data_IF_753850968590
#
_entry.id   IF_753850968590
#
_cell.length_a   1.000
_cell.length_b   1.000
_cell.length_c   1.000
_cell.angle_alpha   90.00
_cell.angle_beta   90.00
_cell.angle_gamma   90.00
#
_symmetry.space_group_name_H-M   'P 1'
#
loop_
_entity.id
_entity.type
_entity.pdbx_description
1 polymer ?
#
# COMPACT_ATOMS: atom_id res chain seq x y z
N UNK A 1 -21.15 -38.04 -27.57
CA UNK A 1 -21.70 -37.94 -26.22
C UNK A 1 -20.43 -38.91 -25.27
N UNK A 2 -20.18 -38.03 -24.25
CA UNK A 2 -19.27 -38.61 -23.74
C UNK A 2 -19.85 -38.04 -21.97
N UNK A 3 -19.90 -39.45 -21.08
CA UNK A 3 -20.79 -38.72 -19.54
C UNK A 3 -19.92 -38.43 -18.25
N UNK A 4 -19.91 -37.34 -18.42
CA UNK A 4 -19.52 -36.53 -17.05
C UNK A 4 -20.17 -36.37 -16.16
N UNK A 5 -19.99 -37.36 -15.21
CA UNK A 5 -19.65 -36.77 -13.47
C UNK A 5 -19.19 -38.50 -12.86
N UNK A 6 -18.04 -39.00 -12.90
CA UNK A 6 -17.20 -39.30 -12.22
C UNK A 6 -17.50 -38.94 -10.92
N UNK A 7 -17.68 -39.72 -9.95
CA UNK A 7 -17.99 -39.60 -8.53
C UNK A 7 -16.47 -39.71 -7.93
N UNK A 8 -16.23 -38.52 -6.97
CA UNK A 8 -14.62 -38.87 -6.36
C UNK A 8 -14.31 -40.11 -6.61
N UNK A 9 -13.25 -40.59 -6.64
CA UNK A 9 -12.23 -42.04 -6.36
C UNK A 9 -12.37 -41.58 -5.07
N UNK A 10 -12.75 -42.96 -4.55
CA UNK A 10 -12.84 -43.37 -2.43
C UNK A 10 -11.71 -43.38 -2.10
N UNK A 11 -10.52 -43.05 -3.33
CA UNK A 11 -9.07 -43.16 -2.20
C UNK A 11 -8.39 -41.46 -2.29
N UNK A 12 -9.31 -40.84 -2.69
CA UNK A 12 -8.84 -39.35 -2.81
C UNK A 12 -9.87 -38.36 -1.06
N UNK A 13 -11.24 -39.50 -0.64
CA UNK A 13 -11.67 -39.63 0.41
C UNK A 13 -11.46 -39.72 1.73
N UNK A 14 -10.72 -40.74 1.65
CA UNK A 14 -9.99 -41.45 2.52
C UNK A 14 -8.72 -40.70 3.06
N UNK A 15 -7.78 -39.86 1.71
CA UNK A 15 -6.65 -38.98 1.98
C UNK A 15 -7.22 -38.15 3.01
N UNK A 16 -8.02 -37.23 2.19
CA UNK A 16 -8.80 -35.89 3.48
C UNK A 16 -9.27 -36.52 4.54
N UNK A 17 -9.55 -37.58 5.22
CA UNK A 17 -9.64 -38.05 6.21
C UNK A 17 -8.62 -37.89 7.32
N UNK A 18 -7.02 -38.53 6.68
CA UNK A 18 -6.70 -38.20 7.50
C UNK A 18 -5.45 -37.65 7.68
N UNK A 19 -5.45 -36.60 6.62
CA UNK A 19 -4.71 -34.84 6.31
C UNK A 19 -5.88 -33.94 7.35
N UNK A 20 -6.41 -34.26 7.45
CA UNK A 20 -7.61 -33.75 8.93
C UNK A 20 -7.17 -34.07 10.06
N UNK A 21 -7.06 -35.70 10.66
CA UNK A 21 -6.80 -35.95 11.79
C UNK A 21 -5.65 -35.41 12.42
N UNK A 22 -4.34 -35.53 11.66
CA UNK A 22 -3.37 -34.78 11.78
C UNK A 22 -3.44 -33.69 11.94
N UNK A 23 -4.37 -32.53 11.60
CA UNK A 23 -4.43 -31.09 12.07
C UNK A 23 -4.88 -30.98 13.09
N UNK A 24 -5.82 -31.62 13.16
CA UNK A 24 -6.47 -31.80 14.73
C UNK A 24 -5.83 -32.36 15.91
N UNK A 25 -5.17 -33.41 15.63
CA UNK A 25 -4.34 -33.99 16.79
C UNK A 25 -3.15 -32.45 16.91
N UNK A 26 -2.74 -32.15 16.00
CA UNK A 26 -1.16 -30.90 15.91
C UNK A 26 -2.29 -29.56 17.16
N UNK A 27 -3.41 -29.26 16.55
CA UNK A 27 -4.35 -28.26 16.89
C UNK A 27 -4.51 -28.58 18.64
N UNK A 28 -4.45 -29.65 19.06
CA UNK A 28 -4.76 -29.91 20.14
C UNK A 28 -3.75 -30.35 21.03
N UNK A 29 -2.52 -31.16 20.45
CA UNK A 29 -1.09 -30.30 21.08
C UNK A 29 -0.77 -29.02 21.08
N UNK A 30 -1.02 -28.25 20.32
CA UNK A 30 -0.49 -26.83 20.27
C UNK A 30 -1.49 -26.18 21.71
N UNK A 31 -2.58 -26.92 22.52
CA UNK A 31 -2.81 -26.85 23.44
C UNK A 31 -4.34 -25.77 23.27
N UNK A 32 -4.55 -25.87 21.73
CA UNK A 32 -6.31 -25.93 21.13
C UNK A 32 -7.39 -26.48 21.58
N UNK A 33 -8.79 -25.76 22.87
CA UNK A 33 -9.52 -26.28 22.93
C UNK A 33 -11.03 -26.72 22.14
N UNK A 34 -12.02 -26.79 22.27
CA UNK A 34 -13.14 -27.36 21.99
C UNK A 34 -13.01 -27.19 20.49
N UNK A 35 -12.34 -28.00 19.80
CA UNK A 35 -12.33 -28.42 18.44
C UNK A 35 -13.36 -28.79 17.91
N UNK A 36 -14.45 -27.88 16.79
CA UNK A 36 -15.26 -28.39 16.03
C UNK A 36 -15.17 -28.33 14.24
N UNK A 37 -15.81 -29.56 14.08
CA UNK A 37 -15.36 -29.28 12.21
C UNK A 37 -16.56 -29.49 12.01
N UNK A 38 -17.05 -28.06 11.11
CA UNK A 38 -17.90 -28.12 10.20
C UNK A 38 -17.75 -28.36 8.67
N UNK A 39 -18.72 -29.14 8.34
CA UNK A 39 -18.73 -28.56 6.49
C UNK A 39 -19.41 -27.77 6.10
N UNK A 40 -19.11 -26.48 4.88
CA UNK A 40 -19.56 -25.55 4.55
C UNK A 40 -19.45 -26.19 2.69
N UNK A 41 -20.74 -25.69 2.36
CA UNK A 41 -20.94 -25.84 1.08
C UNK A 41 -20.61 -24.59 0.39
N UNK A 42 -19.29 -24.17 -0.68
CA UNK A 42 -19.30 -23.03 -0.98
C UNK A 42 -19.51 -23.18 -2.58
N UNK A 43 -20.17 -22.95 -3.32
CA UNK A 43 -20.17 -23.28 -4.92
C UNK A 43 -20.33 -24.11 -5.36
N UNK A 44 -20.49 -25.54 -4.72
CA UNK A 44 -20.33 -26.73 -5.11
C UNK A 44 -19.30 -27.63 -4.63
N UNK A 45 -18.14 -26.30 -4.15
CA UNK A 45 -16.98 -27.46 -3.51
C UNK A 45 -17.58 -27.58 -1.68
N UNK A 46 -17.08 -28.30 -1.69
CA UNK A 46 -16.83 -28.67 0.29
C UNK A 46 -16.16 -28.33 0.61
N UNK A 47 -16.04 -27.11 1.47
CA UNK A 47 -15.14 -26.89 2.91
C UNK A 47 -15.11 -27.19 3.87
N UNK A 48 -13.69 -28.06 4.44
CA UNK A 48 -13.71 -28.45 6.14
C UNK A 48 -13.19 -27.43 6.57
N UNK A 49 -14.19 -26.70 7.42
CA UNK A 49 -13.58 -25.99 8.51
C UNK A 49 -13.60 -26.15 9.72
N UNK A 50 -12.29 -25.99 10.12
CA UNK A 50 -11.92 -26.39 11.92
C UNK A 50 -11.43 -25.02 12.76
N UNK A 51 -12.88 -25.11 13.70
CA UNK A 51 -12.95 -24.16 14.51
C UNK A 51 -12.62 -24.62 15.56
N UNK A 52 -11.54 -23.79 16.87
CA UNK A 52 -10.92 -24.00 18.04
C UNK A 52 -10.81 -22.71 18.94
N UNK A 53 -10.89 -23.16 20.48
CA UNK A 53 -10.93 -21.56 20.95
C UNK A 53 -9.42 -21.47 21.75
N UNK A 54 -8.81 -20.86 21.56
CA UNK A 54 -7.65 -20.57 22.29
C UNK A 54 -7.44 -20.20 23.57
N UNK A 55 -6.46 -19.97 24.63
CA UNK A 55 -6.60 -19.57 25.86
C UNK A 55 -6.73 -17.47 25.90
N UNK A 56 -5.94 -17.09 25.17
CA UNK A 56 -5.55 -15.74 25.19
C UNK A 56 -5.43 -15.14 23.57
N UNK A 57 -5.03 -14.00 23.34
CA UNK A 57 -4.22 -13.59 22.31
C UNK A 57 -2.81 -13.96 21.44
N UNK A 58 -2.22 -14.04 22.31
CA UNK A 58 -0.13 -14.24 22.52
C UNK A 58 -0.41 -15.78 22.11
N UNK A 59 -1.35 -16.93 22.95
CA UNK A 59 -1.90 -18.30 22.73
C UNK A 59 -2.05 -18.81 21.00
N UNK A 60 -2.61 -17.70 20.74
CA UNK A 60 -3.72 -17.95 19.36
C UNK A 60 -2.33 -17.69 18.10
N UNK A 61 -1.68 -16.67 18.62
CA UNK A 61 -1.08 -16.02 17.77
C UNK A 61 0.63 -17.06 17.30
N UNK A 62 0.87 -17.94 18.67
CA UNK A 62 2.15 -19.13 18.54
C UNK A 62 1.23 -19.79 18.30
N UNK A 63 0.35 -20.35 18.57
CA UNK A 63 -0.29 -21.75 18.06
C UNK A 63 -0.46 -21.58 16.72
N UNK A 64 -0.93 -20.51 15.76
CA UNK A 64 -1.04 -20.42 14.60
C UNK A 64 0.10 -20.55 13.70
N UNK A 65 1.27 -19.59 14.65
CA UNK A 65 2.62 -19.95 13.56
C UNK A 65 3.16 -21.14 13.56
N UNK A 66 3.00 -21.95 14.72
CA UNK A 66 3.12 -23.14 15.06
C UNK A 66 3.07 -24.40 14.23
N UNK A 67 1.42 -23.92 14.15
CA UNK A 67 0.57 -25.27 12.68
C UNK A 67 0.92 -24.81 11.59
N UNK A 68 1.21 -23.43 11.08
CA UNK A 68 1.69 -22.90 9.79
C UNK A 68 3.02 -23.61 9.83
N UNK A 69 4.16 -23.36 10.47
CA UNK A 69 5.05 -24.55 10.25
C UNK A 69 5.07 -26.18 10.31
N UNK A 70 3.98 -26.88 11.18
CA UNK A 70 3.73 -28.10 11.12
C UNK A 70 3.53 -28.34 9.69
N UNK A 71 2.25 -27.59 9.19
CA UNK A 71 2.23 -27.54 7.36
C UNK A 71 2.89 -27.79 6.40
N UNK A 72 3.77 -26.59 6.69
CA UNK A 72 4.78 -26.23 5.57
C UNK A 72 5.43 -27.68 5.59
N UNK A 73 6.91 -27.93 7.06
CA UNK A 73 7.11 -29.31 6.95
C UNK A 73 6.60 -30.66 6.47
N UNK A 74 4.91 -31.50 6.76
CA UNK A 74 4.88 -32.01 6.80
C UNK A 74 3.95 -32.66 5.43
N UNK A 75 3.24 -31.26 4.96
CA UNK A 75 2.45 -31.20 3.86
C UNK A 75 3.16 -30.51 2.36
N UNK A 76 4.02 -29.78 2.72
CA UNK A 76 5.24 -29.32 1.99
C UNK A 76 3.81 -27.98 1.17
N UNK A 77 2.91 -27.38 2.19
CA UNK A 77 1.89 -26.30 1.21
C UNK A 77 2.29 -24.77 2.39
N UNK A 78 2.30 -24.08 1.31
CA UNK A 78 2.01 -22.75 2.40
C UNK A 78 0.81 -21.72 2.33
N UNK A 79 0.42 -22.19 3.47
CA UNK A 79 -0.52 -21.60 4.49
C UNK A 79 -0.76 -19.81 4.32
N UNK A 80 -1.84 -19.70 3.82
CA UNK A 80 -2.22 -17.61 4.08
C UNK A 80 -2.77 -17.83 5.64
N UNK A 81 -2.44 -16.45 6.30
CA UNK A 81 -2.67 -16.32 8.16
C UNK A 81 -3.42 -15.18 7.95
N UNK A 82 -4.07 -15.17 8.33
CA UNK A 82 -4.79 -14.10 8.40
C UNK A 82 -5.34 -13.28 10.06
N UNK A 83 -5.59 -12.45 10.34
CA UNK A 83 -6.01 -11.94 11.88
C UNK A 83 -4.61 -11.93 12.51
N UNK A 84 -3.30 -12.35 12.03
CA UNK A 84 -1.82 -11.92 12.99
C UNK A 84 -1.35 -10.84 12.56
N UNK A 85 -1.55 -9.93 14.01
CA UNK A 85 -0.61 -8.19 14.14
C UNK A 85 0.61 -9.06 13.93
N UNK A 86 1.55 -8.83 12.79
CA UNK A 86 2.76 -8.49 12.46
C UNK A 86 3.39 -7.58 13.65
N UNK A 87 4.67 -7.73 13.82
CA UNK A 87 5.75 -6.96 14.71
C UNK A 87 5.61 -5.61 13.76
N UNK A 88 6.05 -5.37 12.44
CA UNK A 88 6.01 -4.52 11.62
C UNK A 88 4.60 -3.51 11.76
N UNK A 89 3.60 -4.51 11.96
CA UNK A 89 2.32 -3.87 11.62
C UNK A 89 1.92 -2.89 13.07
N UNK A 90 2.17 -3.51 14.32
CA UNK A 90 2.54 -3.13 15.36
C UNK A 90 3.37 -1.79 15.78
N UNK A 91 4.71 -1.58 15.12
CA UNK A 91 5.26 -0.93 15.21
C UNK A 91 4.68 0.37 14.18
N UNK A 92 3.89 0.20 13.00
CA UNK A 92 3.73 1.33 12.12
C UNK A 92 2.04 2.01 12.50
N UNK A 93 1.62 1.12 13.33
CA UNK A 93 0.39 1.54 14.00
C UNK A 93 0.82 2.50 15.50
N UNK A 94 1.49 1.95 16.14
CA UNK A 94 2.38 2.46 17.10
C UNK A 94 2.82 3.89 16.88
N UNK A 95 3.29 3.96 15.81
CA UNK A 95 4.02 5.29 15.31
C UNK A 95 2.67 6.44 14.41
N UNK A 96 1.87 5.44 13.88
CA UNK A 96 0.12 6.42 13.76
C UNK A 96 0.26 6.96 14.31
N UNK A 97 -0.19 6.43 15.90
CA UNK A 97 -1.13 6.50 16.79
C UNK A 97 -0.03 7.47 17.86
N UNK A 98 1.28 7.58 18.00
CA UNK A 98 2.02 8.62 18.62
C UNK A 98 2.00 10.10 17.60
N UNK A 99 2.27 9.63 16.24
CA UNK A 99 1.76 10.95 15.52
C UNK A 99 0.85 11.84 16.03
N UNK A 100 -0.48 10.73 15.83
CA UNK A 100 -1.80 11.51 15.89
C UNK A 100 -1.97 11.77 17.70
N UNK A 101 -1.11 11.45 18.36
CA UNK A 101 -1.02 11.95 20.01
C UNK A 101 -0.54 13.32 19.74
N UNK A 102 0.31 13.57 19.46
CA UNK A 102 1.29 14.58 19.06
C UNK A 102 1.08 16.27 18.48
N UNK A 103 -0.08 15.38 17.35
CA UNK A 103 -0.91 16.76 16.56
C UNK A 103 -2.40 16.94 17.73
N UNK A 104 -2.78 16.04 18.43
CA UNK A 104 -3.95 16.45 19.48
C UNK A 104 -3.90 16.21 20.61
N UNK A 105 -3.13 17.55 21.11
CA UNK A 105 -2.98 17.21 23.00
C UNK A 105 -3.86 17.25 23.74
N UNK A 106 -5.03 16.84 23.59
CA UNK A 106 -6.36 16.55 23.85
C UNK A 106 -7.39 15.51 23.54
N UNK A 107 -6.53 14.67 23.39
CA UNK A 107 -7.61 13.34 22.66
C UNK A 107 -7.53 12.46 23.52
N UNK A 108 -8.97 12.28 24.09
CA UNK A 108 -9.23 11.14 25.22
C UNK A 108 -9.18 9.97 23.82
N UNK A 109 -8.44 8.92 25.08
CA UNK A 109 -8.06 7.76 24.22
C UNK A 109 -9.20 7.09 23.40
N UNK A 110 -8.99 7.28 22.06
CA UNK A 110 -9.62 6.46 20.80
C UNK A 110 -9.11 4.83 20.83
N UNK A 111 -9.75 4.11 21.68
CA UNK A 111 -9.76 2.51 21.84
C UNK A 111 -9.88 2.00 20.22
N UNK A 112 -8.87 1.57 20.03
CA UNK A 112 -8.37 0.79 18.61
C UNK A 112 -9.46 -0.55 18.96
N UNK A 113 -10.73 -0.32 18.10
CA UNK A 113 -11.96 -1.09 17.93
C UNK A 113 -11.52 -2.51 17.23
N UNK A 114 -9.99 -3.32 17.52
CA UNK A 114 -9.97 -4.43 16.96
C UNK A 114 -8.86 -5.15 18.13
N UNK A 115 -8.85 -6.03 19.16
CA UNK A 115 -8.44 -6.36 19.71
C UNK A 115 -7.57 -7.02 19.23
N UNK A 116 -6.61 -7.05 18.98
CA UNK A 116 -5.57 -7.63 18.18
C UNK A 116 -5.11 -9.66 18.50
N UNK A 117 -5.51 -10.33 17.30
CA UNK A 117 -5.22 -11.59 17.60
C UNK A 117 -6.26 -12.33 18.56
N UNK A 118 -7.88 -11.66 18.17
CA UNK A 118 -8.54 -12.72 19.43
C UNK A 118 -9.14 -13.45 18.34
N UNK A 119 -9.16 -13.16 17.09
CA UNK A 119 -9.50 -14.05 15.89
C UNK A 119 -8.41 -14.25 14.58
N UNK A 120 -7.87 -15.57 14.65
CA UNK A 120 -7.04 -15.93 13.65
C UNK A 120 -7.52 -16.97 12.83
N UNK A 121 -7.26 -16.93 11.23
CA UNK A 121 -8.30 -17.65 10.02
C UNK A 121 -7.42 -18.24 9.30
N UNK A 122 -7.19 -19.48 9.06
CA UNK A 122 -5.42 -19.66 8.38
C UNK A 122 -6.31 -20.80 6.81
N UNK A 123 -5.91 -20.51 5.97
CA UNK A 123 -5.97 -21.34 4.72
C UNK A 123 -4.91 -22.35 4.49
N UNK A 124 -5.41 -23.77 4.83
CA UNK A 124 -4.15 -24.66 4.66
C UNK A 124 -3.50 -25.31 3.55
N UNK A 125 -4.45 -24.57 2.30
CA UNK A 125 -3.89 -25.27 1.42
C UNK A 125 -4.11 -26.56 1.05
N UNK A 126 -4.68 -27.28 1.85
CA UNK A 126 -5.11 -28.44 1.43
C UNK A 126 -6.42 -29.31 1.64
N UNK A 127 -7.19 -29.87 0.70
CA UNK A 127 -8.05 -30.44 0.43
C UNK A 127 -9.35 -29.08 0.48
N UNK A 128 -9.18 -28.02 0.76
CA UNK A 128 -10.20 -27.07 1.07
C UNK A 128 -10.16 -27.36 2.63
N UNK A 129 -9.40 -27.58 3.20
CA UNK A 129 -9.50 -27.20 4.97
C UNK A 129 -9.11 -25.99 5.13
N UNK A 130 -9.98 -25.09 5.61
CA UNK A 130 -9.45 -23.85 6.92
C UNK A 130 -9.51 -24.21 8.39
N UNK A 131 -9.25 -23.37 9.19
CA UNK A 131 -8.57 -23.41 10.12
C UNK A 131 -8.90 -22.01 10.70
N UNK A 132 -10.08 -22.49 11.85
CA UNK A 132 -10.06 -20.69 12.62
C UNK A 132 -9.76 -20.81 13.99
N UNK A 133 -8.76 -20.11 14.69
CA UNK A 133 -8.75 -19.78 16.07
C UNK A 133 -9.33 -18.62 16.50
N UNK A 134 -10.06 -19.04 17.44
CA UNK A 134 -10.46 -17.20 18.59
C UNK A 134 -10.65 -17.37 20.00
N UNK A 135 -10.41 -16.63 20.80
CA UNK A 135 -10.50 -16.59 21.87
C UNK A 135 -12.01 -17.06 22.52
N UNK A 136 -12.33 -17.37 23.75
CA UNK A 136 -13.50 -17.75 24.51
C UNK A 136 -14.86 -16.82 23.69
N UNK A 137 -14.33 -15.34 24.62
CA UNK A 137 -14.43 -14.00 24.14
C UNK A 137 -15.49 -14.04 22.75
N UNK A 138 -14.58 -14.12 21.46
CA UNK A 138 -14.57 -13.79 20.67
C UNK A 138 -15.43 -15.06 19.88
N UNK A 139 -15.80 -15.95 20.38
CA UNK A 139 -16.19 -16.92 20.15
C UNK A 139 -17.80 -17.13 20.28
N UNK A 140 -18.13 -16.81 21.66
CA UNK A 140 -19.50 -15.90 22.21
C UNK A 140 -19.84 -15.03 21.11
N UNK A 141 -19.34 -14.09 20.71
CA UNK A 141 -19.44 -12.48 20.04
C UNK A 141 -20.14 -12.91 18.72
N UNK A 142 -19.14 -14.39 17.93
CA UNK A 142 -19.41 -14.30 16.66
C UNK A 142 -20.35 -15.52 16.05
N UNK A 143 -21.11 -16.24 17.52
CA UNK A 143 -22.08 -17.61 17.37
C UNK A 143 -21.85 -17.98 16.20
N UNK A 144 -21.20 -18.88 15.87
CA UNK A 144 -21.03 -19.75 14.83
C UNK A 144 -22.33 -20.85 14.50
N UNK A 145 -23.38 -20.19 14.87
CA UNK A 145 -24.50 -21.05 15.49
C UNK A 145 -25.04 -21.57 13.89
N UNK A 146 -25.19 -22.86 13.82
CA UNK A 146 -25.21 -23.25 12.26
C UNK A 146 -25.98 -22.67 11.25
N UNK A 147 -27.26 -21.95 11.71
CA UNK A 147 -28.40 -21.77 11.04
C UNK A 147 -27.78 -20.50 9.97
N UNK A 148 -27.03 -19.76 10.75
CA UNK A 148 -26.99 -18.18 10.34
C UNK A 148 -25.96 -18.20 9.06
N UNK A 149 -24.60 -19.22 8.89
CA UNK A 149 -23.81 -18.24 7.81
C UNK A 149 -24.25 -19.24 6.57
N UNK A 150 -25.05 -20.27 6.49
CA UNK A 150 -25.66 -20.81 5.18
C UNK A 150 -26.79 -19.85 4.49
N UNK A 151 -27.77 -18.73 5.36
CA UNK A 151 -28.34 -18.39 5.22
C UNK A 151 -28.38 -16.53 5.01
N UNK A 152 -26.99 -16.40 5.37
CA UNK A 152 -26.60 -14.77 5.50
C UNK A 152 -26.06 -14.46 3.91
N UNK A 153 -26.83 -13.84 2.98
CA UNK A 153 -26.35 -13.04 1.76
C UNK A 153 -25.18 -12.07 1.52
N UNK A 154 -24.39 -12.06 0.77
CA UNK A 154 -23.52 -11.05 1.00
C UNK A 154 -23.24 -9.72 1.64
N UNK A 155 -24.83 -9.43 1.55
CA UNK A 155 -25.14 -8.13 2.02
C UNK A 155 -25.41 -7.89 3.23
N UNK A 156 -25.96 -8.96 4.25
CA UNK A 156 -25.75 -9.41 5.39
C UNK A 156 -24.50 -9.70 6.55
N UNK A 157 -23.65 -10.24 5.15
CA UNK A 157 -22.38 -9.66 5.94
C UNK A 157 -21.71 -8.53 6.02
N UNK A 158 -21.47 -8.14 5.13
CA UNK A 158 -21.22 -6.20 4.77
C UNK A 158 -22.15 -5.36 6.26
N UNK A 159 -23.38 -5.89 6.40
CA UNK A 159 -24.65 -5.40 7.57
C UNK A 159 -23.86 -5.41 8.76
N UNK A 160 -23.74 -6.99 9.25
CA UNK A 160 -22.82 -7.54 10.58
C UNK A 160 -21.65 -6.40 10.48
N UNK A 161 -20.82 -6.29 9.66
CA UNK A 161 -19.48 -5.91 10.02
C UNK A 161 -19.79 -3.99 9.99
N UNK A 162 -20.75 -3.36 9.48
CA UNK A 162 -21.51 -1.80 9.66
C UNK A 162 -22.11 -1.59 11.11
N UNK A 163 -22.22 -2.71 11.81
CA UNK A 163 -22.84 -2.76 13.06
C UNK A 163 -22.24 -2.59 14.08
N UNK A 164 -21.37 -4.01 13.80
CA UNK A 164 -20.66 -3.94 14.58
C UNK A 164 -19.39 -2.88 15.45
N UNK A 165 -19.35 -1.84 14.13
CA UNK A 165 -18.34 -0.84 14.66
C UNK A 165 -18.83 0.26 15.64
N UNK A 166 -19.99 -0.37 16.28
CA UNK A 166 -20.37 0.92 17.15
C UNK A 166 -20.28 0.67 18.65
N UNK A 167 -20.56 -0.58 19.36
CA UNK A 167 -20.17 -0.89 20.56
C UNK A 167 -18.92 -0.01 21.67
N UNK A 168 -19.58 0.75 22.53
CA UNK A 168 -18.23 0.79 23.66
C UNK A 168 -18.75 -0.40 24.66
N UNK A 169 -17.62 -0.95 25.16
CA UNK A 169 -17.53 -1.42 26.91
C UNK A 169 -16.41 -1.12 27.36
N UNK A 170 -16.60 -1.08 28.74
CA UNK A 170 -15.89 -0.58 29.94
C UNK A 170 -15.59 -1.34 30.90
N UNK A 171 -14.14 -1.20 31.85
CA UNK A 171 -13.99 -1.52 32.58
C UNK A 171 -12.78 -2.88 33.05
N UNK A 172 -12.70 -3.29 31.74
CA UNK A 172 -11.48 -4.62 31.51
C UNK A 172 -10.33 -3.31 30.67
N UNK A 173 -10.75 -2.24 30.51
CA UNK A 173 -9.32 -1.70 29.34
C UNK A 173 -8.17 -0.80 30.53
N UNK A 174 -8.35 -0.71 31.82
CA UNK A 174 -7.98 0.19 32.46
C UNK A 174 -6.83 -0.38 32.83
N UNK A 175 -6.98 -2.13 33.38
CA UNK A 175 -5.91 -2.83 33.89
C UNK A 175 -4.56 -2.80 32.65
N UNK A 176 -4.78 -3.33 31.55
CA UNK A 176 -4.18 -3.74 30.48
C UNK A 176 -3.69 -2.40 29.99
N UNK A 177 -4.05 -1.34 30.28
CA UNK A 177 -3.04 -0.04 29.68
C UNK A 177 -2.06 0.25 30.76
N UNK A 178 -2.29 -0.11 32.23
CA UNK A 178 -1.25 0.86 32.75
C UNK A 178 0.23 -0.55 32.51
N UNK A 179 -0.61 -1.38 32.36
CA UNK A 179 0.91 -2.68 31.94
C UNK A 179 1.69 -2.69 30.88
N UNK A 180 0.87 -2.30 29.98
CA UNK A 180 1.37 -2.00 28.29
C UNK A 180 2.20 -0.38 28.79
N UNK A 181 1.96 0.66 29.34
CA UNK A 181 2.91 1.63 29.64
C UNK A 181 3.83 1.35 30.30
N UNK A 182 3.81 0.27 31.34
CA UNK A 182 4.93 0.27 32.22
C UNK A 182 6.03 -0.28 31.41
N UNK A 183 5.43 -1.42 30.64
CA UNK A 183 6.41 -2.01 29.58
C UNK A 183 7.39 -1.16 28.23
N UNK A 184 6.34 -0.10 27.85
CA UNK A 184 6.86 0.64 27.05
C UNK A 184 7.85 1.65 27.63
N UNK A 185 7.80 2.41 29.12
CA UNK A 185 8.49 3.49 29.60
C UNK A 185 10.20 2.63 29.77
N UNK A 186 10.03 1.40 30.21
CA UNK A 186 11.06 0.49 30.59
C UNK A 186 11.81 0.38 29.36
N UNK A 187 11.37 0.05 28.00
CA UNK A 187 11.66 -0.43 26.75
C UNK A 187 12.91 1.02 26.52
N UNK A 188 11.77 1.91 26.25
CA UNK A 188 12.60 3.18 26.37
C UNK A 188 13.58 4.08 27.12
N UNK A 189 13.59 4.24 28.18
CA UNK A 189 14.76 3.80 29.05
C UNK A 189 16.18 3.31 29.00
N UNK A 190 15.79 1.86 28.28
CA UNK A 190 16.83 1.40 28.30
C UNK A 190 17.51 1.30 26.79
N UNK A 191 16.71 2.05 26.03
CA UNK A 191 16.98 2.33 24.24
C UNK A 191 18.06 3.54 24.94
N UNK A 192 17.49 4.95 25.51
CA UNK A 192 18.05 6.10 25.95
C UNK A 192 19.44 5.86 26.36
N UNK A 193 19.40 4.62 27.60
CA UNK A 193 20.85 4.59 27.77
C UNK A 193 21.89 3.67 26.98
N UNK A 194 21.06 2.88 26.26
CA UNK A 194 22.67 2.57 25.21
C UNK A 194 22.96 3.65 24.03
N UNK A 195 21.92 4.47 23.77
CA UNK A 195 22.43 5.79 23.08
C UNK A 195 23.22 6.55 23.55
N UNK A 196 23.02 6.89 24.64
CA UNK A 196 23.92 7.38 25.44
C UNK A 196 25.31 7.29 25.98
N UNK A 197 25.28 5.82 26.12
CA UNK A 197 26.52 4.90 26.28
C UNK A 197 27.61 4.89 25.07
N UNK A 198 26.72 4.47 23.94
CA UNK A 198 27.19 4.93 22.45
C UNK A 198 27.95 5.83 22.28
N UNK A 199 27.29 6.95 22.54
CA UNK A 199 27.51 8.18 22.01
C UNK A 199 28.79 8.51 22.81
N UNK A 200 28.74 8.40 24.09
CA UNK A 200 30.26 8.54 25.13
C UNK A 200 31.35 7.50 24.42
N UNK A 201 31.03 6.83 23.96
CA UNK A 201 32.29 5.74 23.72
C UNK A 201 32.95 6.40 22.48
N UNK A 202 31.82 6.82 21.65
CA UNK A 202 32.02 7.47 20.44
C UNK A 202 33.02 8.90 20.58
N UNK A 203 32.59 9.55 21.60
CA UNK A 203 33.11 10.59 22.19
C UNK A 203 34.89 10.30 22.33
N UNK A 204 35.16 9.27 22.64
CA UNK A 204 36.57 9.01 23.48
C UNK A 204 37.27 7.93 22.49
N UNK A 205 36.70 7.85 21.53
CA UNK A 205 37.35 7.00 20.24
C UNK A 205 37.78 8.29 19.09
N UNK A 206 37.16 9.49 18.90
CA UNK A 206 37.10 10.03 18.00
C UNK A 206 38.35 11.22 18.80
N UNK A 207 38.30 11.30 20.39
CA UNK A 207 39.67 12.02 21.03
C UNK A 207 40.70 11.44 20.83
N UNK A 208 40.96 9.56 20.55
CA UNK A 208 42.07 8.84 20.71
C UNK A 208 42.77 9.18 19.07
N UNK A 209 41.73 8.86 18.22
CA UNK A 209 42.39 9.76 16.54
C UNK A 209 42.31 11.02 16.10
N UNK A 210 42.50 11.90 16.54
CA UNK A 210 43.13 13.19 16.42
C UNK A 210 44.62 12.71 16.32
N UNK A 211 45.53 11.90 16.72
CA UNK A 211 47.00 11.52 16.77
C UNK A 211 47.72 11.38 15.34
N UNK A 212 47.08 10.84 14.06
CA UNK A 212 47.36 10.38 13.06
C UNK A 212 46.65 11.01 11.75
N UNK A 213 47.47 12.08 11.32
CA UNK A 213 46.35 12.60 10.19
C UNK A 213 47.09 12.08 9.14
N UNK A 214 46.52 11.36 7.80
CA UNK A 214 46.89 10.65 6.93
C UNK A 214 45.39 10.74 5.82
N UNK A 215 45.24 11.05 4.53
CA UNK A 215 44.39 11.38 3.82
C UNK A 215 42.90 10.49 4.01
N UNK A 216 41.60 10.98 3.53
CA UNK A 216 40.63 10.00 3.79
C UNK A 216 40.09 9.31 2.76
N UNK A 217 41.24 8.10 2.62
CA UNK A 217 40.90 7.16 1.88
C UNK A 217 39.14 6.61 2.30
N UNK A 218 38.28 6.99 1.36
CA UNK A 218 36.97 5.54 1.80
C UNK A 218 37.34 4.68 1.84
N UNK A 219 37.06 3.78 3.14
CA UNK A 219 37.11 2.65 3.48
C UNK A 219 36.21 1.46 2.55
N UNK A 220 36.99 0.98 1.71
CA UNK A 220 35.89 -0.26 0.67
C UNK A 220 35.65 -1.38 1.44
N UNK A 221 34.95 -1.60 2.65
CA UNK A 221 33.85 -2.24 3.19
C UNK A 221 33.71 -3.01 1.83
N UNK A 222 34.08 -4.26 2.11
CA UNK A 222 33.61 -5.46 1.07
C UNK A 222 32.61 -6.07 1.40
N UNK A 223 31.47 -5.90 2.61
CA UNK A 223 30.53 -6.06 3.02
C UNK A 223 28.96 -5.28 1.72
N UNK A 224 28.98 -5.82 0.44
CA UNK A 224 27.84 -5.06 0.04
C UNK A 224 26.42 -5.72 0.42
N UNK A 225 25.84 -5.42 2.10
CA UNK A 225 24.92 -5.29 1.78
C UNK A 225 23.80 -4.75 0.99
N UNK A 226 22.94 -5.73 0.41
CA UNK A 226 21.88 -5.64 -0.82
C UNK A 226 21.40 -4.45 -0.57
N UNK A 227 22.15 -3.78 -1.50
CA UNK A 227 21.54 -2.11 -1.90
C UNK A 227 19.97 -1.84 -2.07
N UNK A 228 18.97 -1.84 -1.34
CA UNK A 228 17.43 -1.88 -1.84
C UNK A 228 17.59 -0.90 -3.15
N UNK A 229 17.52 -1.47 -4.14
CA UNK A 229 17.58 -0.29 -5.46
C UNK A 229 16.50 0.38 -5.64
N UNK A 230 15.32 0.03 -5.12
CA UNK A 230 13.99 0.60 -5.26
C UNK A 230 14.81 2.36 -3.98
N UNK A 231 15.33 1.94 -2.84
CA UNK A 231 15.32 2.90 -2.32
C UNK A 231 16.61 4.12 -2.62
N UNK A 232 17.37 3.47 -3.28
CA UNK A 232 18.39 3.95 -4.12
C UNK A 232 18.24 5.19 -5.16
N UNK A 233 17.14 4.77 -5.99
CA UNK A 233 16.79 5.47 -7.13
C UNK A 233 15.53 6.25 -6.32
N UNK A 234 14.75 6.58 -5.55
CA UNK A 234 13.51 6.97 -4.56
C UNK A 234 14.35 8.07 -4.03
N UNK A 235 15.83 7.84 -3.57
CA UNK A 235 16.61 8.65 -2.82
C UNK A 235 17.53 9.94 -3.59
N UNK A 236 17.63 9.09 -5.20
CA UNK A 236 17.55 9.53 -6.24
C UNK A 236 16.88 10.71 -6.77
N UNK A 237 15.98 10.02 -6.93
CA UNK A 237 14.61 11.11 -7.51
C UNK A 237 14.43 12.41 -6.90
N UNK A 238 14.31 12.52 -5.86
CA UNK A 238 14.07 13.57 -4.62
C UNK A 238 15.33 14.38 -4.36
N UNK A 239 16.32 14.10 -4.33
CA UNK A 239 17.37 15.01 -3.92
C UNK A 239 17.22 15.75 -4.83
N UNK A 240 17.65 17.14 -4.35
CA UNK A 240 17.44 18.32 -5.31
C UNK A 240 16.16 19.18 -6.11
N UNK A 241 15.56 17.78 -6.01
CA UNK A 241 13.83 18.12 -7.39
C UNK A 241 12.88 19.31 -6.36
N UNK A 242 12.97 19.11 -4.92
CA UNK A 242 12.52 20.12 -4.14
C UNK A 242 12.80 21.49 -4.08
N UNK A 243 13.73 21.95 -4.72
CA UNK A 243 14.08 22.60 -4.92
C UNK A 243 13.51 23.81 -6.08
N UNK A 244 13.05 23.17 -7.17
CA UNK A 244 12.72 23.33 -8.02
C UNK A 244 10.84 23.45 -7.98
N UNK A 245 10.68 23.09 -6.68
CA UNK A 245 9.29 23.30 -6.23
C UNK A 245 8.54 24.60 -5.78
N UNK A 246 9.93 25.80 -5.43
CA UNK A 246 9.93 26.75 -5.08
C UNK A 246 10.22 27.88 -6.70
N UNK A 247 10.45 27.72 -7.56
CA UNK A 247 11.30 28.18 -8.73
C UNK A 247 10.10 28.50 -10.08
N UNK A 248 9.73 29.59 -10.57
CA UNK A 248 9.25 29.71 -11.75
C UNK A 248 9.63 29.25 -12.72
N UNK A 249 9.32 28.44 -13.81
CA UNK A 249 9.02 27.76 -15.00
C UNK A 249 9.67 29.10 -16.17
N UNK A 250 11.14 29.27 -15.97
CA UNK A 250 11.77 29.84 -17.06
C UNK A 250 12.93 29.22 -17.98
N UNK A 251 13.60 29.60 -18.98
CA UNK A 251 14.31 29.01 -19.89
C UNK A 251 15.91 28.54 -18.95
N UNK A 252 16.21 29.10 -17.86
CA UNK A 252 17.27 29.37 -17.27
C UNK A 252 16.70 28.07 -16.22
N UNK A 253 15.60 28.16 -15.94
CA UNK A 253 15.41 27.15 -14.79
C UNK A 253 15.44 25.64 -15.38
N UNK A 254 14.94 25.99 -16.32
CA UNK A 254 14.72 24.55 -17.44
C UNK A 254 16.17 23.67 -17.82
N UNK A 255 16.94 24.86 -18.10
CA UNK A 255 18.65 24.43 -18.17
C UNK A 255 18.97 23.51 -16.73
N UNK A 256 18.74 24.82 -15.76
CA UNK A 256 19.22 24.04 -14.49
C UNK A 256 18.35 22.52 -14.79
N UNK A 257 17.29 22.53 -15.05
CA UNK A 257 16.26 21.30 -14.28
C UNK A 257 16.67 19.88 -15.10
N UNK A 258 17.27 20.08 -16.14
CA UNK A 258 17.83 19.65 -17.73
C UNK A 258 19.59 18.82 -16.41
N UNK A 259 19.96 19.96 -16.76
CA UNK A 259 21.85 19.69 -15.87
C UNK A 259 20.89 18.61 -14.90
N UNK A 260 20.18 18.75 -13.48
CA UNK A 260 20.53 17.87 -12.90
C UNK A 260 19.76 16.91 -13.12
N UNK A 261 18.72 16.67 -14.13
CA UNK A 261 18.39 15.31 -14.76
C UNK A 261 19.93 14.32 -15.53
N UNK A 262 20.41 14.95 -15.90
CA UNK A 262 21.90 14.50 -16.19
C UNK A 262 22.38 13.86 -15.32
N UNK A 263 22.91 15.10 -14.35
CA UNK A 263 23.45 13.95 -13.11
C UNK A 263 23.05 12.98 -12.68
N UNK A 264 21.47 12.95 -12.51
CA UNK A 264 21.11 11.91 -11.99
C UNK A 264 20.96 10.67 -12.69
N UNK A 265 20.76 10.69 -13.62
CA UNK A 265 21.11 9.73 -15.08
C UNK A 265 22.43 8.96 -15.30
N UNK A 266 23.58 9.81 -15.09
CA UNK A 266 24.61 9.20 -15.00
C UNK A 266 25.31 8.64 -13.18
N UNK A 267 24.72 8.91 -12.39
CA UNK A 267 24.50 8.76 -11.03
C UNK A 267 23.58 7.17 -10.74
N UNK A 268 22.59 6.99 -11.78
CA UNK A 268 22.12 5.80 -12.15
C UNK A 268 22.88 4.92 -12.82
N UNK A 269 23.61 5.20 -14.03
CA UNK A 269 23.84 4.48 -15.10
C UNK A 269 25.62 4.19 -14.55
N UNK A 270 26.23 4.66 -13.36
CA UNK A 270 26.96 4.66 -12.46
C UNK A 270 26.80 3.57 -11.37
N UNK A 271 25.30 3.86 -11.02
CA UNK A 271 25.29 2.67 -10.02
C UNK A 271 24.82 1.20 -11.01
N UNK A 272 24.31 1.11 -11.67
CA UNK A 272 24.23 -0.40 -12.90
C UNK A 272 25.56 -0.50 -12.96
N UNK A 273 26.66 0.20 -13.68
CA UNK A 273 27.36 -0.28 -14.39
C UNK A 273 28.79 -0.98 -12.94
N UNK A 274 28.35 -0.84 -11.75
CA UNK A 274 29.05 -1.04 -10.56
C UNK A 274 28.40 -1.93 -10.21
N UNK A 275 27.13 -2.27 -9.95
CA UNK A 275 26.26 -2.90 -9.14
C UNK A 275 25.51 -4.16 -9.81
N UNK A 276 25.07 -3.94 -11.29
CA UNK A 276 24.53 -5.04 -11.78
C UNK A 276 24.98 -5.65 -13.03
N UNK A 277 25.91 -5.07 -13.58
CA UNK A 277 26.65 -5.16 -14.91
C UNK A 277 27.73 -6.46 -14.77
N UNK A 278 28.75 -6.27 -13.74
CA UNK A 278 29.65 -7.15 -13.33
C UNK A 278 28.88 -8.50 -12.95
N UNK A 279 27.39 -8.74 -12.26
CA UNK A 279 27.60 -9.91 -11.66
C UNK A 279 26.72 -10.36 -12.98
N UNK A 280 26.39 -9.98 -14.71
CA UNK A 280 25.15 -10.48 -15.30
C UNK A 280 24.22 -10.32 -15.44
N UNK A 281 23.78 -9.10 -14.00
CA UNK A 281 21.91 -9.14 -13.56
C UNK A 281 21.76 -8.27 -14.67
N UNK A 282 20.51 -8.24 -15.48
CA UNK A 282 19.86 -6.98 -15.87
C UNK A 282 18.97 -6.39 -14.91
N UNK A 283 18.92 -4.97 -15.10
CA UNK A 283 17.96 -3.96 -14.54
C UNK A 283 16.72 -4.36 -14.47
N UNK A 284 16.01 -5.05 -14.02
CA UNK A 284 14.38 -5.48 -13.97
C UNK A 284 13.86 -4.13 -14.09
N UNK A 285 13.12 -3.74 -14.64
CA UNK A 285 12.31 -2.03 -14.89
C UNK A 285 10.86 -2.67 -14.48
N UNK A 286 10.84 -2.66 -13.22
CA UNK A 286 9.17 -3.04 -12.78
C UNK A 286 8.35 -1.99 -12.85
N UNK A 287 7.67 -1.48 -12.22
CA UNK A 287 6.44 -0.59 -12.41
C UNK A 287 6.79 0.28 -11.36
N UNK A 288 7.53 0.01 -10.38
CA UNK A 288 7.93 1.59 -9.68
C UNK A 288 9.29 1.85 -10.12
N UNK A 289 10.37 1.10 -10.44
CA UNK A 289 11.46 1.90 -11.11
C UNK A 289 10.92 2.62 -12.39
N UNK A 290 9.99 2.18 -13.13
CA UNK A 290 9.32 3.23 -14.10
C UNK A 290 8.79 4.43 -13.88
N UNK A 291 8.15 4.45 -12.79
CA UNK A 291 7.51 5.39 -12.18
C UNK A 291 8.48 6.20 -11.48
N UNK A 292 9.65 5.81 -10.86
CA UNK A 292 10.93 6.66 -10.31
C UNK A 292 11.75 7.21 -11.34
N UNK A 293 11.63 6.31 -13.01
CA UNK A 293 12.55 6.97 -13.50
C UNK A 293 11.76 7.83 -15.05
N UNK A 294 9.88 8.61 -14.70
CA UNK A 294 9.27 9.01 -15.14
C UNK A 294 9.62 10.40 -14.19
N UNK A 295 9.32 10.43 -12.67
CA UNK A 295 9.28 11.70 -11.61
C UNK A 295 10.78 11.93 -11.98
N UNK A 296 12.04 11.15 -12.19
CA UNK A 296 13.03 12.04 -12.35
C UNK A 296 13.31 12.84 -13.32
N UNK A 297 12.78 13.03 -14.36
CA UNK A 297 12.25 13.94 -15.95
C UNK A 297 10.79 14.93 -15.27
N UNK A 298 10.21 15.07 -14.40
CA UNK A 298 9.46 15.74 -14.10
C UNK A 298 9.38 16.35 -12.67
N UNK A 299 9.12 17.39 -12.59
CA UNK A 299 9.45 18.11 -11.05
C UNK A 299 8.30 18.92 -11.00
N UNK A 300 7.60 20.12 -10.13
CA UNK A 300 6.44 20.75 -9.92
C UNK A 300 7.12 21.56 -9.79
N UNK A 301 6.81 22.95 -10.07
CA UNK A 301 6.86 24.12 -9.76
C UNK A 301 6.08 24.85 -9.25
N UNK A 302 6.23 26.03 -8.75
CA UNK A 302 5.76 27.38 -7.98
C UNK A 302 4.42 27.57 -7.77
N UNK A 303 4.12 26.76 -9.23
CA UNK A 303 2.42 27.03 -9.61
C UNK A 303 1.77 25.50 -9.68
N UNK A 304 2.84 24.69 -9.65
CA UNK A 304 1.98 23.25 -8.79
C UNK A 304 0.94 23.55 -8.41
N UNK A 305 -0.24 22.36 -8.74
CA UNK A 305 -1.33 22.14 -7.69
C UNK A 305 -1.47 20.62 -6.89
N UNK A 306 -1.41 20.32 -5.99
CA UNK A 306 -1.58 18.51 -5.82
C UNK A 306 -3.02 18.26 -5.88
N UNK A 307 -3.15 16.85 -6.82
CA UNK A 307 -4.23 16.36 -6.76
C UNK A 307 -5.72 16.86 -6.05
N UNK A 308 -5.26 16.58 -4.58
CA UNK A 308 -6.15 16.45 -3.64
C UNK A 308 -7.06 17.87 -3.88
N UNK A 309 -6.02 19.30 -3.99
CA UNK A 309 -6.37 20.69 -4.07
C UNK A 309 -7.49 20.82 -5.40
N UNK A 310 -6.90 20.11 -6.31
CA UNK A 310 -7.57 20.26 -7.66
C UNK A 310 -8.72 19.62 -7.63
N UNK A 311 -9.05 18.28 -7.13
CA UNK A 311 -10.31 17.74 -6.75
C UNK A 311 -11.40 18.26 -5.85
N UNK A 312 -10.87 18.80 -5.05
CA UNK A 312 -11.60 20.25 -4.02
C UNK A 312 -12.17 21.02 -4.45
N UNK A 313 -11.71 22.23 -5.52
CA UNK A 313 -11.66 23.12 -6.35
C UNK A 313 -10.66 22.85 -7.60
N UNK A 314 -12.28 22.30 -9.06
CA UNK A 314 -11.39 22.18 -10.21
C UNK A 314 -11.85 23.63 -11.18
N UNK A 315 -11.95 24.95 -10.10
CA UNK A 315 -11.98 26.10 -10.69
C UNK A 315 -10.90 26.33 -11.41
N UNK A 316 -10.64 27.12 -12.71
CA UNK A 316 -10.13 27.77 -13.57
C UNK A 316 -8.99 28.84 -12.62
N UNK A 317 -7.75 28.88 -12.17
CA UNK A 317 -7.00 30.39 -11.53
C UNK A 317 -6.12 30.50 -12.91
N UNK A 318 -4.92 29.49 -12.82
CA UNK A 318 -3.67 29.99 -14.08
C UNK A 318 -3.14 28.71 -14.25
N UNK A 319 -2.88 28.86 -15.51
CA UNK A 319 -2.44 27.34 -16.36
C UNK A 319 -0.98 26.91 -14.95
N UNK A 320 -1.44 25.70 -14.61
CA UNK A 320 -0.11 24.79 -13.88
C UNK A 320 1.35 24.92 -14.75
N UNK A 321 2.02 25.22 -14.09
CA UNK A 321 3.53 25.09 -14.47
C UNK A 321 4.10 23.97 -13.78
N UNK A 322 5.15 23.31 -14.55
CA UNK A 322 5.96 22.21 -14.17
C UNK A 322 7.23 21.92 -15.06
N UNK A 323 8.39 21.40 -14.60
CA UNK A 323 9.60 21.37 -15.20
C UNK A 323 9.67 19.97 -15.55
N UNK A 324 9.79 20.07 -17.23
CA UNK A 324 9.72 18.86 -17.86
C UNK A 324 10.98 18.77 -18.70
N UNK A 325 11.67 17.17 -18.83
CA UNK A 325 12.56 17.14 -19.96
C UNK A 325 11.95 16.15 -20.23
N UNK A 326 12.60 16.38 -22.18
CA UNK A 326 11.65 15.48 -23.11
C UNK A 326 11.93 13.88 -22.85
N UNK A 327 12.66 13.42 -22.24
CA UNK A 327 13.47 12.05 -22.06
C UNK A 327 12.12 11.34 -21.64
N UNK A 328 10.96 12.38 -20.69
CA UNK A 328 9.93 11.23 -20.12
C UNK A 328 9.12 10.94 -20.96
N UNK A 329 9.04 11.71 -22.31
CA UNK A 329 8.17 11.00 -23.55
C UNK A 329 8.61 9.51 -23.55
N UNK A 330 9.80 9.11 -24.32
CA UNK A 330 9.65 7.65 -23.90
C UNK A 330 9.31 6.80 -23.03
N UNK A 331 9.72 7.41 -21.52
CA UNK A 331 9.42 6.29 -20.40
C UNK A 331 8.14 6.23 -20.22
N UNK A 332 6.89 7.29 -20.19
CA UNK A 332 5.74 7.75 -20.65
C UNK A 332 4.96 6.16 -21.07
N UNK A 333 5.53 6.27 -22.66
CA UNK A 333 5.42 5.51 -23.67
C UNK A 333 5.17 3.76 -23.06
N UNK A 334 6.61 3.94 -22.36
CA UNK A 334 6.88 2.52 -21.83
C UNK A 334 5.94 2.54 -20.28
N UNK A 335 5.69 3.14 -19.56
CA UNK A 335 4.63 2.60 -18.80
C UNK A 335 3.20 2.62 -19.51
N UNK A 336 2.95 2.98 -20.29
CA UNK A 336 1.92 2.65 -20.95
C UNK A 336 1.78 1.00 -21.92
N UNK A 337 2.97 0.92 -22.14
CA UNK A 337 3.05 -0.28 -22.68
C UNK A 337 3.28 -1.29 -21.71
N UNK A 338 3.76 -1.63 -20.78
CA UNK A 338 3.83 -2.69 -19.79
C UNK A 338 2.18 -2.72 -18.87
N UNK A 339 1.15 -2.02 -18.67
CA UNK A 339 0.17 -2.42 -17.76
C UNK A 339 0.45 -1.22 -16.55
N UNK A 340 1.35 -0.57 -16.48
CA UNK A 340 1.81 0.34 -15.36
C UNK A 340 0.77 1.55 -15.06
N UNK A 341 -0.45 1.39 -15.33
CA UNK A 341 -1.90 1.77 -15.23
C UNK A 341 -3.01 1.68 -14.51
N UNK A 342 -2.42 0.51 -13.59
CA UNK A 342 -3.37 -0.05 -12.99
C UNK A 342 -3.72 0.48 -11.69
N UNK A 343 -2.89 1.62 -11.00
CA UNK A 343 -1.97 1.82 -10.20
C UNK A 343 -2.60 3.39 -10.79
N UNK A 344 -3.33 3.72 -9.33
CA UNK A 344 -4.51 5.31 -9.76
C UNK A 344 -2.85 6.52 -9.39
N UNK A 345 -1.71 6.28 -8.67
CA UNK A 345 -1.20 7.24 -8.40
C UNK A 345 -0.30 7.29 -9.84
N UNK A 346 -0.09 6.66 -10.49
CA UNK A 346 0.68 6.64 -11.76
C UNK A 346 0.44 7.23 -12.95
N UNK A 347 -1.26 7.01 -13.18
CA UNK A 347 -1.98 7.79 -13.74
C UNK A 347 -2.02 9.03 -13.25
N UNK A 348 -1.80 9.41 -12.29
CA UNK A 348 -2.30 10.82 -11.47
C UNK A 348 -0.84 11.67 -11.64
N UNK A 349 0.16 11.23 -11.64
CA UNK A 349 1.19 11.69 -12.77
C UNK A 349 1.49 11.60 -13.62
N UNK A 350 1.12 10.84 -14.44
CA UNK A 350 0.92 11.22 -16.28
C UNK A 350 0.11 12.22 -16.58
N UNK A 351 -1.13 12.17 -16.22
CA UNK A 351 -2.36 12.70 -16.53
C UNK A 351 -1.75 14.32 -15.72
N UNK A 352 -1.01 14.42 -14.68
CA UNK A 352 -0.95 16.43 -13.96
C UNK A 352 0.35 16.22 -15.32
N UNK A 353 1.79 15.24 -15.19
CA UNK A 353 2.45 15.96 -16.18
C UNK A 353 1.58 16.31 -18.03
N UNK A 354 1.04 15.51 -18.06
CA UNK A 354 0.18 15.57 -19.60
C UNK A 354 -0.50 16.97 -19.72
N UNK A 355 -1.43 17.13 -18.25
CA UNK A 355 -1.54 18.35 -18.63
C UNK A 355 -1.12 19.75 -18.64
N UNK A 356 0.04 19.91 -17.84
CA UNK A 356 1.39 20.88 -17.97
C UNK A 356 1.93 20.48 -19.90
N UNK A 357 2.14 19.25 -20.38
CA UNK A 357 3.17 20.14 -21.42
C UNK A 357 2.08 20.19 -22.73
N UNK A 358 0.65 20.21 -22.70
CA UNK A 358 0.20 20.37 -23.25
C UNK A 358 -0.37 19.43 -24.74
N UNK A 359 -0.04 18.13 -24.45
CA UNK A 359 -0.39 16.99 -25.43
C UNK A 359 -1.85 16.51 -24.87
N UNK A 360 -3.03 17.12 -25.30
CA UNK A 360 -3.93 16.54 -25.00
C UNK A 360 -4.50 15.20 -25.88
N UNK A 361 -3.44 14.56 -26.65
CA UNK A 361 -4.24 13.10 -27.06
C UNK A 361 -3.60 11.99 -26.19
N UNK A 362 -2.07 12.32 -25.74
CA UNK A 362 -1.35 11.78 -24.97
C UNK A 362 -2.73 11.66 -23.29
N UNK A 363 -3.03 13.02 -22.99
CA UNK A 363 -3.70 13.36 -22.17
C UNK A 363 -4.71 11.98 -22.11
N UNK A 364 -5.69 12.22 -22.99
CA UNK A 364 -6.99 11.51 -22.81
C UNK A 364 -6.87 9.91 -23.08
N UNK A 365 -5.58 9.67 -24.22
CA UNK A 365 -5.34 8.16 -24.00
C UNK A 365 -5.10 7.80 -22.38
N UNK A 366 -3.65 8.58 -22.14
CA UNK A 366 -4.08 7.39 -20.42
C UNK A 366 -5.04 7.97 -19.41
N UNK A 367 -6.00 8.26 -19.82
CA UNK A 367 -7.43 8.80 -18.80
C UNK A 367 -8.06 7.37 -19.25
N UNK A 368 -7.94 7.18 -20.55
CA UNK A 368 -8.49 6.06 -21.30
C UNK A 368 -8.10 4.71 -20.45
N UNK A 369 -6.94 4.52 -20.68
CA UNK A 369 -6.28 3.46 -20.50
C UNK A 369 -6.39 3.41 -18.49
N UNK A 370 -6.09 4.47 -18.06
CA UNK A 370 -6.43 4.11 -16.51
C UNK A 370 -7.60 3.64 -16.30
N UNK A 371 -8.61 3.92 -16.96
CA UNK A 371 -9.76 3.60 -16.66
C UNK A 371 -10.56 2.42 -17.17
N UNK A 372 -9.76 1.64 -18.08
CA UNK A 372 -9.72 0.38 -18.54
C UNK A 372 -9.27 -0.53 -17.68
N UNK A 373 -8.02 0.16 -17.13
CA UNK A 373 -7.28 -0.94 -15.88
C UNK A 373 -7.59 -0.57 -14.66
N UNK A 374 -8.55 -0.16 -14.52
CA UNK A 374 -9.17 0.54 -13.27
C UNK A 374 -9.81 -0.82 -12.14
N UNK A 375 -9.61 -1.70 -11.34
CA UNK A 375 -10.71 -2.85 -11.09
C UNK A 375 -11.84 -2.31 -10.24
N UNK A 376 -11.87 -1.49 -9.90
CA UNK A 376 -13.32 -0.91 -9.21
C UNK A 376 -13.97 0.41 -9.57
N UNK A 377 -15.13 0.51 -9.86
CA UNK A 377 -15.94 1.76 -10.62
C UNK A 377 -15.79 2.73 -9.82
N UNK A 378 -15.06 2.80 -8.25
CA UNK A 378 -14.64 3.85 -7.48
C UNK A 378 -13.37 4.81 -8.25
N UNK A 379 -12.58 3.71 -8.24
CA UNK A 379 -11.05 4.00 -8.91
C UNK A 379 -11.27 4.83 -10.44
N UNK A 380 -12.47 3.99 -10.92
CA UNK A 380 -12.94 4.72 -12.42
C UNK A 380 -13.39 5.75 -12.28
N UNK A 381 -13.99 6.57 -11.41
CA UNK A 381 -14.28 7.35 -11.02
C UNK A 381 -13.30 8.62 -11.04
N UNK A 382 -12.50 8.34 -10.05
CA UNK A 382 -11.34 9.27 -9.37
C UNK A 382 -10.54 9.44 -10.67
N UNK A 383 -10.35 8.39 -11.37
CA UNK A 383 -9.51 8.35 -12.19
C UNK A 383 -10.34 9.86 -13.28
N UNK A 384 -11.45 9.83 -13.76
CA UNK A 384 -12.17 10.54 -14.31
C UNK A 384 -12.45 12.06 -13.63
N UNK A 385 -12.37 11.60 -12.45
CA UNK A 385 -12.80 13.07 -11.85
C UNK A 385 -11.82 14.15 -11.61
N UNK A 386 -10.18 13.07 -11.30
CA UNK A 386 -8.88 13.59 -11.50
C UNK A 386 -8.85 14.25 -13.23
N UNK A 387 -9.20 13.60 -14.12
CA UNK A 387 -8.70 13.97 -15.27
C UNK A 387 -9.38 15.08 -15.78
N UNK A 388 -10.78 15.34 -15.76
CA UNK A 388 -11.39 16.51 -16.27
C UNK A 388 -11.19 17.81 -15.01
N UNK A 389 -10.80 17.35 -13.61
CA UNK A 389 -10.32 18.84 -13.00
C UNK A 389 -8.97 19.10 -13.19
N UNK A 390 -8.26 18.47 -14.09
CA UNK A 390 -6.71 18.79 -14.30
C UNK A 390 -6.86 19.57 -15.98
N UNK A 391 -7.60 18.92 -16.59
CA UNK A 391 -7.89 19.23 -17.98
C UNK A 391 -8.59 21.05 -17.65
N UNK A 392 -9.34 21.09 -16.88
CA UNK A 392 -9.88 22.54 -16.28
C UNK A 392 -8.95 23.40 -15.89
N UNK A 393 -8.03 22.64 -15.27
CA UNK A 393 -6.90 23.52 -14.46
C UNK A 393 -5.68 23.96 -15.72
N UNK A 394 -5.89 22.37 -16.41
CA UNK A 394 -4.36 23.51 -17.65
C UNK A 394 -5.07 24.80 -18.33
N UNK A 395 -6.17 25.44 -18.17
CA UNK A 395 -6.22 26.58 -19.40
C UNK A 395 -5.95 26.11 -20.77
N UNK A 396 -6.08 25.05 -20.93
CA UNK A 396 -6.18 24.47 -22.48
C UNK A 396 -7.09 24.58 -23.08
N UNK A 397 -8.01 24.82 -24.18
CA UNK A 397 -9.04 25.58 -24.22
C UNK A 397 -9.71 23.80 -25.13
N UNK A 398 -8.47 23.00 -25.95
CA UNK A 398 -8.54 21.69 -26.47
C UNK A 398 -9.17 20.49 -25.42
N UNK A 399 -8.79 20.54 -24.53
CA UNK A 399 -8.41 19.90 -22.70
C UNK A 399 -9.66 20.00 -22.31
N UNK A 400 -10.22 21.15 -21.74
CA UNK A 400 -11.19 22.11 -21.28
C UNK A 400 -12.79 21.69 -22.17
N UNK A 401 -12.77 21.59 -23.71
CA UNK A 401 -13.60 21.67 -24.46
C UNK A 401 -14.24 19.70 -24.04
N UNK A 402 -12.53 18.94 -24.64
CA UNK A 402 -12.95 17.37 -24.92
C UNK A 402 -13.54 16.87 -22.98
N UNK A 403 -13.18 17.60 -21.84
CA UNK A 403 -13.64 17.51 -20.55
C UNK A 403 -14.83 17.62 -20.18
N UNK A 404 -15.67 18.69 -20.87
CA UNK A 404 -17.04 19.17 -21.15
C UNK A 404 -17.82 18.07 -21.67
N UNK A 405 -17.45 17.81 -23.34
CA UNK A 405 -18.22 16.54 -23.56
C UNK A 405 -18.03 15.47 -22.70
N UNK A 406 -16.69 15.02 -22.14
CA UNK A 406 -17.18 13.95 -21.61
C UNK A 406 -18.01 13.69 -20.75
N UNK A 407 -17.83 14.93 -19.66
CA UNK A 407 -19.01 15.22 -18.60
C UNK A 407 -19.89 15.42 -18.56
N UNK A 408 -20.17 16.34 -19.57
CA UNK A 408 -22.32 16.13 -20.02
C UNK A 408 -22.77 14.61 -20.64
N UNK A 409 -21.82 14.10 -21.33
CA UNK A 409 -21.94 13.00 -21.31
C UNK A 409 -21.94 12.00 -20.41
N UNK A 410 -21.51 12.00 -19.40
CA UNK A 410 -21.52 11.18 -18.37
C UNK A 410 -22.32 11.76 -16.92
N UNK A 411 -22.90 12.27 -17.33
CA UNK A 411 -23.78 12.95 -16.07
C UNK A 411 -23.63 12.50 -14.66
N UNK A 412 -24.58 11.47 -14.85
CA UNK A 412 -24.95 10.06 -13.79
C UNK A 412 -23.73 10.06 -12.85
N UNK A 413 -22.49 9.73 -13.81
CA UNK A 413 -20.94 9.62 -12.83
C UNK A 413 -20.37 10.26 -12.90
N UNK A 414 -20.70 11.89 -13.26
CA UNK A 414 -19.30 12.95 -13.50
C UNK A 414 -20.40 13.98 -12.88
N UNK A 415 -20.23 14.39 -11.57
CA UNK A 415 -21.15 15.24 -10.48
C UNK A 415 -21.04 16.80 -11.43
N UNK A 416 -22.19 17.48 -11.10
CA UNK A 416 -22.28 18.89 -11.81
C UNK A 416 -21.65 19.68 -11.83
N UNK A 417 -20.55 19.80 -10.96
CA UNK A 417 -19.88 20.77 -10.16
C UNK A 417 -18.50 20.98 -11.44
N UNK A 418 -17.80 19.77 -12.04
CA UNK A 418 -17.39 19.72 -13.01
C UNK A 418 -17.70 19.99 -14.37
N UNK A 419 -19.17 19.86 -14.28
CA UNK A 419 -19.85 20.39 -16.18
C UNK A 419 -19.48 21.75 -15.87
N UNK A 420 -20.14 22.39 -14.44
CA UNK A 420 -20.22 23.83 -14.17
C UNK A 420 -18.60 24.50 -14.04
N UNK A 421 -17.40 23.83 -13.94
CA UNK A 421 -16.34 24.37 -14.16
C UNK A 421 -15.98 24.38 -15.00
N UNK A 422 -16.04 23.57 -16.37
CA UNK A 422 -15.71 23.69 -17.51
C UNK A 422 -16.56 24.70 -18.57
N UNK A 423 -17.64 24.91 -18.28
CA UNK A 423 -18.45 26.06 -18.81
C UNK A 423 -17.78 27.50 -18.43
N UNK A 424 -17.48 28.09 -17.09
CA UNK A 424 -16.99 28.93 -16.26
C UNK A 424 -15.62 28.91 -17.15
N UNK A 425 -14.31 27.89 -16.66
CA UNK A 425 -13.35 27.93 -17.86
C UNK A 425 -13.49 28.51 -19.28
N UNK A 426 -14.40 27.90 -19.73
CA UNK A 426 -14.29 28.42 -21.63
C UNK A 426 -15.00 29.74 -21.84
N UNK A 427 -15.96 30.19 -20.83
CA UNK A 427 -16.51 31.52 -20.74
C UNK A 427 -15.24 32.47 -20.47
N UNK A 428 -14.47 32.22 -19.27
CA UNK A 428 -13.02 33.46 -19.12
C UNK A 428 -12.31 32.71 -20.86
N UNK A 429 -12.14 32.12 -20.97
CA UNK A 429 -11.11 32.15 -22.11
C UNK A 429 -11.44 32.59 -23.32
N UNK A 430 -12.97 32.55 -23.66
CA UNK A 430 -14.28 33.46 -24.47
C UNK A 430 -13.40 34.72 -24.51
N UNK A 431 -13.16 35.50 -23.52
CA UNK A 431 -13.35 36.79 -22.96
C UNK A 431 -11.93 37.26 -22.94
N UNK A 432 -11.15 36.60 -22.56
CA UNK A 432 -9.64 36.84 -23.32
C UNK A 432 -9.18 36.46 -24.58
N UNK A 433 -9.97 36.92 -25.22
CA UNK A 433 -9.81 36.27 -26.67
C UNK A 433 -10.58 37.72 -27.82
#
# INVERSE_FOLDING_TARGET
MRPWYAAPKVVDAVKATTNLEKIIETAKKLGIKDLEIKERNHNENVEQLVIGTGKNSRHLSLASMQLKTFLKNEFKTHSMLEGLYTANRRKLEQRRAARKQQRQRYATSISTKILPHTWVAMETGIENISVHFMTAERREEIDFSVDDLDSLDDAEIKRFESVYSNKPETELETELETEAEIELQNELENELKNELKNESKNELETKNTQHNAGEPMWPVKTGIEDIDEVQFITDLVYEGQSEFAKLPVTDENLIAFRNLCDEKNQKLLEMYEKHMRPHNKSLLLNREMLTMLYRLHVAPAVNSVSNKEVLANPAFKEPLDAFYDPRCGPIRDLLIATGALEDIDVVAILLASLAHTNEPDSFWRVRHLGVLYSPSPEQQKSVNDLAIALAVRSGNKKQIASAYHFAKNNRDTVGQKYITACEDALSIMQEQQ
#
